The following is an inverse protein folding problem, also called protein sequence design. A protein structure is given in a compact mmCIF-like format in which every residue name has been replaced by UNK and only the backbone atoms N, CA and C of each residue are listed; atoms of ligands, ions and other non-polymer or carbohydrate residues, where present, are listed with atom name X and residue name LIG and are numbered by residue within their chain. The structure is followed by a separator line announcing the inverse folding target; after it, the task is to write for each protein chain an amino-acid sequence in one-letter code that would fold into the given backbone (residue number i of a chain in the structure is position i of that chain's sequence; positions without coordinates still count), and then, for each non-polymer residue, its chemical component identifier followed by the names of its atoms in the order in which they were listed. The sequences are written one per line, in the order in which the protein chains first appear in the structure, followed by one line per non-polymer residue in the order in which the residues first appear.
data_IF_223210174429
#
_entry.id   IF_223210174429
#
_cell.length_a   1.000
_cell.length_b   1.000
_cell.length_c   1.000
_cell.angle_alpha   90.00
_cell.angle_beta   90.00
_cell.angle_gamma   90.00
#
_symmetry.space_group_name_H-M   'P 1'
#
loop_
_entity.id
_entity.type
_entity.pdbx_description
1 polymer ?
#
# COMPACT_ATOMS: atom_id res chain seq x y z
N UNK A 1 -28.01 -22.88 -22.14
CA UNK A 1 -27.00 -22.21 -22.45
C UNK A 1 -26.83 -21.13 -21.75
N UNK A 2 -25.33 -21.51 -21.05
CA UNK A 2 -24.99 -20.70 -19.84
C UNK A 2 -23.27 -20.06 -20.92
N UNK A 3 -23.29 -19.04 -20.84
CA UNK A 3 -21.70 -18.08 -21.57
C UNK A 3 -20.79 -18.64 -20.38
N UNK A 4 -19.55 -19.41 -20.93
CA UNK A 4 -18.49 -19.26 -20.28
C UNK A 4 -17.46 -17.55 -20.54
N UNK A 5 -17.44 -16.84 -18.73
CA UNK A 5 -16.63 -16.26 -19.44
C UNK A 5 -15.23 -16.47 -18.83
N UNK A 6 -14.15 -15.65 -18.85
CA UNK A 6 -12.40 -15.99 -18.84
C UNK A 6 -12.46 -15.66 -17.32
N UNK A 7 -11.63 -16.73 -16.76
CA UNK A 7 -10.89 -16.39 -15.42
C UNK A 7 -9.43 -15.78 -15.68
N UNK A 8 -8.99 -14.83 -15.78
CA UNK A 8 -7.74 -14.17 -15.78
C UNK A 8 -6.96 -14.10 -14.75
N UNK A 9 -5.81 -14.50 -14.72
CA UNK A 9 -4.31 -13.95 -14.15
C UNK A 9 -3.76 -14.45 -12.63
N UNK A 10 -3.61 -15.60 -12.14
CA UNK A 10 -2.77 -16.28 -11.32
C UNK A 10 -1.65 -16.69 -12.05
N UNK A 11 -1.52 -16.64 -13.25
CA UNK A 11 -0.06 -17.57 -13.47
C UNK A 11 0.95 -16.92 -14.15
N UNK A 12 1.66 -15.95 -13.40
CA UNK A 12 2.74 -14.58 -13.96
C UNK A 12 3.73 -15.44 -12.66
N UNK A 13 3.39 -15.10 -11.34
CA UNK A 13 4.21 -15.22 -9.92
C UNK A 13 4.97 -16.57 -9.87
N UNK A 14 4.31 -18.03 -10.47
CA UNK A 14 5.30 -19.47 -10.29
C UNK A 14 6.15 -19.86 -11.44
N UNK A 15 6.55 -18.97 -12.46
CA UNK A 15 7.12 -19.35 -13.46
C UNK A 15 9.23 -18.34 -12.91
N UNK A 16 8.68 -17.26 -12.05
CA UNK A 16 9.91 -16.42 -12.00
C UNK A 16 10.80 -17.23 -10.55
N UNK A 17 10.11 -17.72 -9.83
CA UNK A 17 10.61 -18.10 -8.92
C UNK A 17 11.90 -19.75 -9.27
N UNK A 18 11.22 -20.21 -10.32
CA UNK A 18 12.25 -21.35 -10.81
C UNK A 18 13.65 -20.91 -11.52
N UNK A 19 14.05 -20.02 -11.80
CA UNK A 19 15.14 -19.41 -12.85
C UNK A 19 16.19 -19.15 -12.37
N UNK A 20 16.12 -18.88 -10.66
CA UNK A 20 17.15 -18.35 -9.88
C UNK A 20 17.59 -19.08 -8.90
N UNK A 21 17.71 -20.71 -9.06
CA UNK A 21 18.42 -21.36 -7.85
C UNK A 21 19.92 -21.12 -8.31
N UNK A 22 20.95 -20.59 -6.96
CA UNK A 22 22.22 -21.14 -7.07
C UNK A 22 22.40 -22.74 -6.35
N UNK A 23 23.29 -23.47 -7.24
CA UNK A 23 23.73 -24.93 -6.56
C UNK A 23 24.10 -24.75 -5.21
N UNK A 24 23.38 -25.11 -4.28
CA UNK A 24 23.84 -25.78 -2.89
C UNK A 24 24.83 -25.28 -2.07
N UNK A 25 24.67 -24.50 -1.10
CA UNK A 25 25.68 -25.05 0.58
C UNK A 25 24.56 -25.12 1.31
N UNK A 26 24.89 -25.89 1.95
CA UNK A 26 23.94 -26.90 3.42
C UNK A 26 23.63 -25.55 4.49
N UNK A 27 22.62 -25.28 4.71
CA UNK A 27 21.73 -24.50 5.85
C UNK A 27 20.92 -25.78 6.24
N UNK A 28 21.49 -26.32 7.38
CA UNK A 28 20.23 -27.51 8.04
C UNK A 28 19.96 -26.13 9.07
N UNK A 29 18.87 -25.81 9.05
CA UNK A 29 17.75 -24.79 9.84
C UNK A 29 16.43 -25.59 9.84
N UNK A 30 15.77 -26.55 9.98
CA UNK A 30 14.22 -26.56 9.65
C UNK A 30 13.42 -25.72 9.05
N UNK A 31 13.19 -26.40 7.89
CA UNK A 31 12.18 -26.72 6.66
C UNK A 31 11.45 -27.98 6.94
N UNK A 32 10.60 -27.72 7.64
CA UNK A 32 9.28 -29.02 7.87
C UNK A 32 8.72 -28.41 6.21
N UNK A 33 8.01 -29.11 4.96
CA UNK A 33 7.34 -29.44 4.52
C UNK A 33 5.55 -28.61 4.51
N UNK A 34 5.57 -27.37 4.16
CA UNK A 34 4.60 -26.57 4.47
C UNK A 34 3.06 -27.79 4.52
N UNK A 35 1.91 -27.97 5.46
CA UNK A 35 0.95 -28.86 5.47
C UNK A 35 0.15 -28.47 4.00
N UNK A 36 -0.65 -29.20 3.69
CA UNK A 36 -1.57 -29.01 2.17
C UNK A 36 -2.50 -27.86 2.78
N UNK A 37 -2.68 -27.20 1.71
CA UNK A 37 -3.53 -25.58 1.69
C UNK A 37 -4.87 -26.10 2.27
N UNK A 38 -5.12 -26.17 3.54
CA UNK A 38 -6.36 -26.08 4.04
C UNK A 38 -7.03 -25.23 3.59
N UNK A 39 -8.04 -25.16 2.79
CA UNK A 39 -9.38 -24.16 2.55
C UNK A 39 -9.58 -23.55 3.72
N UNK A 40 -8.98 -22.09 3.47
CA UNK A 40 -9.51 -20.86 4.06
C UNK A 40 -10.71 -20.15 4.51
N UNK A 41 -11.06 -20.27 5.52
CA UNK A 41 -12.58 -19.34 5.67
C UNK A 41 -12.58 -18.20 5.11
N UNK A 42 -13.22 -18.00 3.84
CA UNK A 42 -14.03 -16.99 3.21
C UNK A 42 -14.24 -15.55 3.97
N UNK A 43 -13.27 -14.84 4.84
CA UNK A 43 -13.16 -14.11 5.08
C UNK A 43 -11.65 -13.36 5.42
N UNK A 44 -11.52 -12.24 4.57
CA UNK A 44 -10.87 -11.91 4.59
C UNK A 44 -10.21 -11.38 6.32
N UNK A 45 -8.83 -11.73 6.69
CA UNK A 45 -8.35 -11.58 7.91
C UNK A 45 -8.73 -9.85 8.80
N UNK A 46 -8.51 -9.54 9.88
CA UNK A 46 -8.77 -8.23 10.42
C UNK A 46 -8.38 -6.75 9.64
N UNK A 47 -6.63 -7.26 9.87
CA UNK A 47 -5.67 -6.33 9.56
C UNK A 47 -5.94 -5.82 7.81
N UNK A 48 -6.21 -7.05 7.13
CA UNK A 48 -6.87 -6.64 5.94
C UNK A 48 -8.10 -6.04 5.53
N UNK A 49 -8.91 -6.01 6.63
CA UNK A 49 -9.81 -5.56 6.04
C UNK A 49 -9.57 -3.84 6.69
N UNK A 50 -9.58 -3.01 7.62
CA UNK A 50 -9.15 -2.15 8.20
C UNK A 50 -7.97 -1.64 7.31
N UNK A 51 -6.78 -2.63 6.47
CA UNK A 51 -5.90 -1.56 5.61
C UNK A 51 -6.53 -1.80 4.24
N UNK A 52 -7.60 -2.11 3.65
CA UNK A 52 -8.56 -1.83 2.66
C UNK A 52 -9.19 -0.56 3.00
N UNK A 53 -9.87 -0.59 4.18
CA UNK A 53 -11.19 0.72 5.05
C UNK A 53 -10.17 1.68 4.79
N UNK A 54 -9.04 1.77 4.95
CA UNK A 54 -8.24 2.83 5.16
C UNK A 54 -7.47 3.29 4.00
N UNK A 55 -7.02 2.61 3.09
CA UNK A 55 -6.44 3.27 1.72
C UNK A 55 -7.30 3.66 0.83
N UNK A 56 -9.20 3.11 1.20
CA UNK A 56 -9.91 3.54 0.20
C UNK A 56 -10.53 4.82 0.64
N UNK A 57 -10.38 4.97 1.95
CA UNK A 57 -10.90 6.30 2.50
C UNK A 57 -9.77 7.83 2.71
N UNK A 58 -8.78 7.24 2.60
CA UNK A 58 -7.12 7.59 2.36
C UNK A 58 -7.37 8.30 0.64
N UNK A 59 -7.66 7.33 -0.35
CA UNK A 59 -7.38 8.16 -1.55
C UNK A 59 -8.54 8.92 -1.91
N UNK A 60 -9.81 8.64 -1.64
CA UNK A 60 -11.28 8.98 -1.34
C UNK A 60 -10.76 10.64 -0.67
N UNK A 61 -10.53 10.93 0.62
CA UNK A 61 -9.93 12.53 1.02
C UNK A 61 -9.10 13.19 0.11
N UNK A 62 -7.90 12.44 -0.44
CA UNK A 62 -7.06 12.72 -1.15
C UNK A 62 -7.70 13.55 -2.67
N UNK A 63 -8.50 12.95 -3.23
CA UNK A 63 -8.75 13.01 -4.50
C UNK A 63 -10.04 14.26 -4.31
N UNK A 64 -10.74 14.37 -3.38
CA UNK A 64 -11.57 15.44 -3.35
C UNK A 64 -11.30 16.68 -2.51
N UNK A 65 -10.99 16.34 -1.15
CA UNK A 65 -10.30 17.40 -0.49
C UNK A 65 -9.44 16.86 0.55
N UNK A 66 -7.98 17.25 0.35
CA UNK A 66 -6.65 17.15 1.17
C UNK A 66 -6.67 17.70 2.69
N UNK A 67 -7.34 19.04 3.01
CA UNK A 67 -7.23 19.12 3.96
C UNK A 67 -7.73 18.76 4.84
N UNK A 68 -8.82 17.07 5.04
CA UNK A 68 -9.51 16.89 6.11
C UNK A 68 -8.31 15.32 6.19
N UNK A 69 -7.32 15.15 5.22
CA UNK A 69 -6.28 13.81 5.83
C UNK A 69 -5.60 14.19 6.94
N UNK A 70 -5.55 15.23 7.59
CA UNK A 70 -5.47 15.81 8.97
C UNK A 70 -5.97 15.02 9.83
N UNK A 71 -7.45 14.43 10.03
CA UNK A 71 -7.58 13.58 10.88
C UNK A 71 -6.82 12.21 10.61
N UNK A 72 -6.49 11.74 9.99
CA UNK A 72 -5.80 10.21 9.56
C UNK A 72 -4.45 10.53 10.53
N UNK A 73 -3.58 11.46 10.77
CA UNK A 73 -2.50 11.48 11.18
C UNK A 73 -2.37 12.05 12.58
N UNK A 74 -1.35 11.98 13.39
CA UNK A 74 -1.14 12.28 14.68
C UNK A 74 0.04 13.42 14.82
N UNK A 75 0.75 14.25 15.73
CA UNK A 75 1.71 14.78 15.46
C UNK A 75 3.00 14.08 16.18
N UNK A 76 2.89 13.20 15.99
CA UNK A 76 4.13 12.18 15.67
C UNK A 76 4.18 11.70 14.89
N UNK A 77 3.26 11.47 13.78
CA UNK A 77 3.40 10.97 12.47
C UNK A 77 4.59 11.50 11.49
N UNK A 78 5.06 10.76 10.47
CA UNK A 78 5.88 11.08 9.79
C UNK A 78 5.92 10.83 8.54
N UNK A 79 5.92 11.83 7.33
CA UNK A 79 5.76 11.71 5.90
C UNK A 79 6.86 11.64 5.09
N UNK A 80 7.21 10.54 4.20
CA UNK A 80 8.52 10.98 3.20
C UNK A 80 7.61 10.98 2.03
N UNK A 81 7.81 12.82 1.50
CA UNK A 81 6.71 12.38 -0.28
C UNK A 81 8.29 12.92 -1.04
N UNK A 82 8.66 12.32 -1.80
CA UNK A 82 9.37 12.08 -2.90
C UNK A 82 10.54 12.17 -2.22
N UNK A 83 11.03 11.78 -1.18
CA UNK A 83 12.14 11.59 -0.47
C UNK A 83 12.60 13.29 0.68
N UNK A 84 11.63 14.51 0.31
CA UNK A 84 11.35 15.49 1.47
C UNK A 84 10.58 14.90 2.71
N UNK A 85 11.28 14.64 3.62
CA UNK A 85 10.68 14.28 5.01
C UNK A 85 9.82 15.53 6.24
N UNK A 86 9.05 14.82 6.57
CA UNK A 86 7.95 15.99 7.59
C UNK A 86 7.39 15.38 8.47
N UNK A 87 7.25 16.44 10.18
CA UNK A 87 6.77 15.11 11.20
C UNK A 87 5.45 16.46 11.61
N UNK A 88 4.71 15.66 11.73
CA UNK A 88 3.60 16.15 12.59
C UNK A 88 2.18 16.68 11.66
N UNK A 89 0.98 16.00 12.23
CA UNK A 89 -0.43 16.49 11.18
C UNK A 89 -0.35 17.77 10.90
N UNK A 90 0.13 19.20 11.60
CA UNK A 90 -0.08 19.99 10.65
C UNK A 90 1.01 20.26 9.42
N UNK A 91 2.45 20.19 9.80
CA UNK A 91 3.30 20.12 8.46
C UNK A 91 2.82 18.82 7.43
N UNK A 92 2.15 17.83 7.65
CA UNK A 92 1.94 17.02 7.14
C UNK A 92 1.12 17.59 5.83
N UNK A 93 -0.31 17.93 7.16
CA UNK A 93 -1.54 18.57 6.02
C UNK A 93 -0.70 19.97 4.95
N UNK A 94 0.22 20.49 5.32
CA UNK A 94 0.42 21.77 4.97
C UNK A 94 1.20 21.18 3.50
N UNK A 95 1.87 20.14 3.87
CA UNK A 95 3.04 19.69 2.21
C UNK A 95 2.06 18.96 1.52
N UNK A 96 0.97 18.40 1.92
CA UNK A 96 0.13 17.65 0.93
C UNK A 96 -0.61 18.79 0.28
N UNK A 97 -0.77 19.75 0.85
CA UNK A 97 -2.06 21.42 0.40
C UNK A 97 -0.95 21.74 -0.87
N UNK A 98 0.61 21.96 -0.75
CA UNK A 98 1.20 22.64 -1.29
C UNK A 98 1.62 22.13 -2.65
N UNK A 99 0.90 20.85 -2.93
CA UNK A 99 1.20 20.16 -4.11
C UNK A 99 0.99 20.75 -5.34
N UNK A 100 2.02 20.71 -6.35
CA UNK A 100 1.24 21.61 -7.56
C UNK A 100 0.44 20.83 -8.02
N UNK A 101 -0.60 20.71 -7.78
CA UNK A 101 -1.81 20.89 -8.78
C UNK A 101 -3.04 20.88 -8.09
N UNK A 102 -4.10 21.05 -9.31
CA UNK A 102 -5.33 21.39 -8.75
C UNK A 102 -6.29 20.05 -8.19
N UNK A 103 -6.63 19.50 -9.50
CA UNK A 103 -6.86 17.71 -9.35
C UNK A 103 -6.53 16.82 -9.36
N UNK A 104 -6.43 15.93 -8.65
CA UNK A 104 -5.92 14.27 -8.66
C UNK A 104 -6.64 13.03 -8.52
N UNK A 105 -6.73 11.91 -9.42
CA UNK A 105 -7.24 10.65 -9.30
C UNK A 105 -6.30 10.34 -9.42
N UNK A 106 -6.36 9.07 -8.01
CA UNK A 106 -5.97 8.08 -7.92
C UNK A 106 -6.79 6.38 -8.34
N UNK A 107 -6.12 5.43 -8.88
CA UNK A 107 -6.19 4.10 -9.51
C UNK A 107 -5.41 3.20 -8.87
N UNK A 108 -6.27 2.54 -7.90
CA UNK A 108 -5.34 1.39 -7.16
C UNK A 108 -5.37 -0.06 -8.05
N UNK A 109 -3.73 -0.54 -8.32
CA UNK A 109 -3.70 -1.27 -8.74
C UNK A 109 -3.60 -2.64 -7.99
N UNK A 110 -3.03 -2.49 -6.81
CA UNK A 110 -2.85 -3.65 -5.89
C UNK A 110 -2.29 -2.83 -4.82
N UNK A 111 -2.73 -3.53 -3.38
CA UNK A 111 -2.85 -3.58 -1.99
C UNK A 111 -2.62 -4.48 -1.20
N UNK A 112 -1.08 -4.67 -0.44
CA UNK A 112 -0.91 -5.89 0.43
C UNK A 112 -1.24 -5.42 2.05
N UNK A 113 -1.64 -6.16 3.09
CA UNK A 113 -1.44 -5.88 4.08
C UNK A 113 -1.24 -6.48 5.22
N UNK A 114 0.00 -6.14 6.30
CA UNK A 114 0.40 -7.71 6.88
C UNK A 114 0.62 -6.80 8.31
N UNK A 115 -0.13 -7.51 9.23
CA UNK A 115 0.41 -6.84 10.71
C UNK A 115 1.57 -7.32 11.36
N UNK A 116 2.56 -6.37 11.97
CA UNK A 116 3.18 -6.48 12.76
C UNK A 116 3.76 -6.69 14.13
N UNK A 117 4.41 -7.33 14.22
CA UNK A 117 4.76 -7.90 15.96
C UNK A 117 4.22 -6.98 16.99
N UNK A 118 4.28 -5.23 16.78
CA UNK A 118 3.72 -4.33 17.38
C UNK A 118 2.64 -3.93 17.42
N UNK A 119 1.82 -4.70 16.58
CA UNK A 119 0.22 -4.82 16.72
C UNK A 119 0.12 -3.83 15.39
N UNK A 120 0.75 -3.18 14.83
CA UNK A 120 0.76 -2.20 13.97
C UNK A 120 0.07 -2.86 12.55
N UNK A 121 -0.34 -2.29 11.16
CA UNK A 121 -0.61 -2.73 10.01
C UNK A 121 -0.01 -1.92 9.23
N UNK A 122 1.37 -3.04 8.16
CA UNK A 122 1.78 -2.52 7.21
C UNK A 122 0.88 -2.44 5.98
N UNK A 123 0.26 -1.38 5.32
CA UNK A 123 0.05 -1.46 4.16
C UNK A 123 0.94 -1.06 3.09
N UNK A 124 0.99 -1.61 1.91
CA UNK A 124 1.51 -1.22 0.71
C UNK A 124 0.78 -1.04 -0.47
N UNK A 125 1.05 -0.18 -1.27
CA UNK A 125 -0.17 0.21 -2.37
C UNK A 125 0.84 0.63 -3.16
N UNK A 126 0.20 -0.04 -4.68
CA UNK A 126 1.07 0.55 -6.04
C UNK A 126 -0.27 0.48 -6.62
N UNK A 127 -0.50 1.94 -7.54
CA UNK A 127 -1.26 2.32 -8.47
C UNK A 127 -0.71 2.75 -9.56
N UNK A 128 -1.71 3.84 -10.10
CA UNK A 128 -1.40 4.93 -11.30
C UNK A 128 -2.67 5.76 -10.60
N UNK A 129 -1.61 7.33 -10.76
CA UNK A 129 -2.70 8.91 -10.71
C UNK A 129 -2.38 9.40 -11.79
N UNK A 130 -3.18 10.22 -12.37
CA UNK A 130 -3.04 11.46 -12.79
C UNK A 130 -3.61 12.72 -12.03
N UNK A 131 -2.36 13.64 -12.17
CA UNK A 131 -2.82 15.16 -11.65
C UNK A 131 -3.19 15.96 -12.66
N UNK A 132 -4.02 16.63 -12.55
CA UNK A 132 -4.64 17.52 -13.96
C UNK A 132 -4.69 17.21 -15.55
N UNK A 133 -3.84 17.42 -16.33
CA UNK A 133 -3.99 16.93 -17.71
C UNK A 133 -2.33 16.66 -17.75
N UNK A 134 -1.99 16.09 -17.02
CA UNK A 134 -0.46 15.46 -17.10
C UNK A 134 -1.01 14.07 -17.55
N UNK A 135 0.02 13.27 -17.90
CA UNK A 135 0.04 11.69 -18.16
C UNK A 135 -0.19 11.18 -16.88
N UNK A 136 -0.35 9.28 -16.92
CA UNK A 136 -0.69 8.97 -15.80
C UNK A 136 0.42 8.13 -15.65
N UNK A 137 1.19 8.78 -14.63
CA UNK A 137 2.29 7.83 -13.68
C UNK A 137 1.76 6.86 -12.53
N UNK A 138 2.64 5.71 -13.01
CA UNK A 138 2.35 4.78 -11.31
C UNK A 138 2.92 5.36 -10.45
N UNK A 139 2.88 5.21 -9.29
CA UNK A 139 3.52 5.51 -7.78
C UNK A 139 3.29 4.16 -6.97
N UNK A 140 4.06 4.05 -5.74
CA UNK A 140 4.03 3.80 -4.40
C UNK A 140 4.05 4.21 -3.52
N UNK A 141 3.05 3.96 -2.49
CA UNK A 141 2.77 4.33 -1.15
C UNK A 141 2.89 3.27 -0.21
N UNK A 142 3.42 3.23 0.99
CA UNK A 142 3.41 2.76 2.24
C UNK A 142 2.92 3.12 3.41
N UNK A 143 1.65 2.91 4.38
CA UNK A 143 1.37 2.86 5.38
C UNK A 143 2.01 2.29 6.62
N UNK A 144 2.39 2.95 7.67
CA UNK A 144 2.15 2.09 9.39
C UNK A 144 0.76 3.03 9.61
N UNK A 145 -0.21 1.84 10.18
CA UNK A 145 -0.94 2.26 10.90
C UNK A 145 -0.68 1.50 12.43
N UNK A 146 -1.34 2.42 13.74
CA UNK A 146 -1.97 1.98 14.70
C UNK A 146 -2.86 2.28 15.23
N UNK A 147 -3.65 1.22 15.88
CA UNK A 147 -4.81 1.81 16.78
C UNK A 147 -4.23 2.61 17.93
N UNK A 148 -4.98 3.59 18.22
CA UNK A 148 -5.04 4.39 19.31
C UNK A 148 -6.41 4.84 19.95
N UNK A 149 -6.95 4.83 21.15
CA UNK A 149 -8.16 5.19 21.88
C UNK A 149 -9.30 4.15 20.84
N UNK A 150 -9.20 3.26 20.21
CA UNK A 150 -10.10 2.52 19.52
C UNK A 150 -10.21 3.11 17.99
N UNK A 151 -8.88 3.89 17.12
CA UNK A 151 -9.24 4.47 15.93
C UNK A 151 -7.89 3.91 15.34
N UNK A 152 -8.11 4.27 14.22
CA UNK A 152 -6.57 3.51 13.35
C UNK A 152 -5.90 4.86 12.82
N UNK A 153 -5.07 5.38 13.35
CA UNK A 153 -4.12 6.14 12.79
C UNK A 153 -3.14 5.56 12.06
N UNK A 154 -2.51 7.06 11.04
CA UNK A 154 -1.51 6.92 10.17
C UNK A 154 0.43 7.08 10.88
N UNK A 155 0.97 6.23 11.34
CA UNK A 155 2.12 6.39 11.70
C UNK A 155 2.96 7.36 11.14
N UNK A 156 3.60 6.72 9.85
CA UNK A 156 4.61 6.61 8.69
C UNK A 156 3.24 6.39 7.39
N UNK A 157 3.74 7.61 6.81
CA UNK A 157 3.86 7.52 5.39
C UNK A 157 4.40 7.81 4.52
N UNK A 158 5.36 6.77 3.22
CA UNK A 158 6.22 7.31 2.28
C UNK A 158 5.82 6.87 1.05
N UNK A 159 5.54 8.43 0.41
CA UNK A 159 5.16 8.43 -1.34
C UNK A 159 6.23 8.38 -1.79
N UNK A 160 5.72 7.93 -3.44
CA UNK A 160 6.62 7.92 -4.29
C UNK A 160 6.06 7.72 -6.08
N UNK A 161 6.84 8.50 -7.00
CA UNK A 161 6.53 8.11 -8.00
C UNK A 161 7.35 7.03 -8.53
N UNK A 162 6.70 6.07 -9.62
CA UNK A 162 7.23 5.17 -10.08
C UNK A 162 7.70 5.84 -10.95
N UNK A 163 9.20 7.04 -11.45
CA UNK A 163 9.82 7.54 -12.48
C UNK A 163 10.72 6.09 -12.61
N UNK A 164 10.88 5.97 -13.77
CA UNK A 164 12.07 5.11 -14.46
C UNK A 164 12.86 6.32 -14.54
N UNK A 165 14.29 6.37 -14.12
CA UNK A 165 15.72 6.98 -14.49
C UNK A 165 16.35 6.14 -15.42
N UNK A 166 15.69 6.77 -17.04
CA UNK A 166 16.63 6.01 -18.16
C UNK A 166 17.85 7.21 -18.47
N UNK A 167 18.57 6.42 -17.60
CA UNK A 167 19.97 7.50 -18.06
C UNK A 167 20.95 7.32 -19.20
#
# INVERSE_FOLDING_TARGET
MEVHGPTYHIDLLWEVAFVLRPKRSAWSGCFQPRPEVQTMSDTNPFWEQVGISFVQHYYHQFDNDRSLLGALYLDSSCLSWEGEQCRGKVAIVEKLLKLPFRKIAHSITAQDHQPTPDGCILSVVVGQLKADEDQIIGFHQTFILKSIDESWVCTNDIFRLALYNFG
#
